data_IF_925796496633
#
_entry.id   IF_925796496633
#
_cell.length_a   1.000
_cell.length_b   1.000
_cell.length_c   1.000
_cell.angle_alpha   90.00
_cell.angle_beta   90.00
_cell.angle_gamma   90.00
#
_symmetry.space_group_name_H-M   'P 1'
#
loop_
_entity.id
_entity.type
_entity.pdbx_description
1 polymer ?
#
# COMPACT_ATOMS: atom_id res chain seq x y z
N UNK A 1 43.67 27.62 14.06
CA UNK A 1 43.47 26.62 15.26
C UNK A 1 41.92 26.71 15.36
N UNK A 2 40.98 27.74 15.99
CA UNK A 2 39.69 28.08 15.66
C UNK A 2 39.05 27.72 15.17
N UNK A 3 39.21 28.22 13.43
CA UNK A 3 38.12 27.87 12.32
C UNK A 3 37.99 25.98 12.26
N UNK A 4 39.35 25.61 12.51
CA UNK A 4 39.28 23.86 12.29
C UNK A 4 38.48 23.61 13.53
N UNK A 5 38.26 24.18 14.76
CA UNK A 5 37.61 23.45 15.47
C UNK A 5 35.89 23.75 15.77
N UNK A 6 35.45 24.96 14.88
CA UNK A 6 34.28 25.17 14.03
C UNK A 6 34.04 24.44 13.38
N UNK A 7 34.83 24.42 11.96
CA UNK A 7 34.06 23.00 11.20
C UNK A 7 34.18 22.13 11.51
N UNK A 8 34.63 21.56 12.43
CA UNK A 8 34.66 19.95 13.10
C UNK A 8 32.72 19.87 14.34
N UNK A 9 33.08 21.12 14.59
CA UNK A 9 31.66 21.23 15.47
C UNK A 9 30.52 21.13 14.60
N UNK A 10 30.44 21.90 13.28
CA UNK A 10 29.44 21.93 12.63
C UNK A 10 29.00 20.71 12.13
N UNK A 11 29.96 19.96 11.51
CA UNK A 11 30.18 18.49 11.23
C UNK A 11 29.69 17.58 12.29
N UNK A 12 29.97 17.88 13.18
CA UNK A 12 29.57 16.92 13.95
C UNK A 12 28.48 16.99 14.69
N UNK A 13 27.19 18.48 14.33
CA UNK A 13 26.06 18.71 14.73
C UNK A 13 25.07 18.43 13.74
N UNK A 14 25.53 18.61 12.32
CA UNK A 14 24.61 17.94 11.43
C UNK A 14 24.65 16.84 11.29
N UNK A 15 25.83 16.16 11.40
CA UNK A 15 25.72 14.25 11.66
C UNK A 15 25.14 13.40 12.77
N UNK A 16 24.86 14.48 13.82
CA UNK A 16 23.77 13.62 15.37
C UNK A 16 22.56 14.31 14.50
N UNK A 17 21.99 15.91 14.31
CA UNK A 17 20.90 16.05 13.59
C UNK A 17 20.05 14.78 12.55
N UNK A 18 21.08 14.35 11.56
CA UNK A 18 20.67 13.56 10.57
C UNK A 18 20.45 11.80 11.04
N UNK A 19 21.69 11.97 12.00
CA UNK A 19 21.30 10.25 13.21
C UNK A 19 19.33 10.61 14.05
N UNK A 20 19.76 11.80 14.39
CA UNK A 20 18.10 11.67 15.71
C UNK A 20 17.08 11.93 14.55
N UNK A 21 16.83 12.51 13.18
CA UNK A 21 15.91 11.99 12.49
C UNK A 21 15.48 11.21 12.04
N UNK A 22 16.43 10.54 11.58
CA UNK A 22 16.44 9.01 10.98
C UNK A 22 15.88 7.68 12.04
N UNK A 23 16.35 8.11 13.26
CA UNK A 23 15.79 7.34 14.43
C UNK A 23 14.38 7.52 14.84
N UNK A 24 14.15 8.69 14.87
CA UNK A 24 12.71 9.17 15.00
C UNK A 24 11.65 9.03 13.84
N UNK A 25 12.57 9.10 12.49
CA UNK A 25 11.11 8.62 11.79
C UNK A 25 11.22 6.77 11.62
N UNK A 26 12.19 6.24 11.84
CA UNK A 26 11.84 4.95 12.05
C UNK A 26 11.24 4.41 13.33
N UNK A 27 11.09 5.13 14.37
CA UNK A 27 10.28 4.57 14.93
C UNK A 27 8.53 5.16 14.91
N UNK A 28 8.54 6.55 14.45
CA UNK A 28 7.04 6.44 13.78
C UNK A 28 6.52 5.39 12.78
N UNK A 29 7.54 5.14 12.30
CA UNK A 29 6.33 4.16 11.17
C UNK A 29 6.36 2.97 12.04
N UNK A 30 7.36 2.32 13.05
CA UNK A 30 6.60 1.19 14.18
C UNK A 30 6.02 1.31 14.79
N UNK A 31 5.74 2.71 15.14
CA UNK A 31 4.45 2.74 16.05
C UNK A 31 2.92 2.67 14.75
N UNK A 32 3.31 3.28 13.83
CA UNK A 32 2.44 2.86 12.40
C UNK A 32 1.95 1.37 12.50
N UNK A 33 2.94 0.54 12.42
CA UNK A 33 3.12 -0.70 12.07
C UNK A 33 2.08 -1.39 13.67
N UNK A 34 2.29 -1.19 14.64
CA UNK A 34 1.73 -1.60 15.74
C UNK A 34 0.31 -1.04 15.83
N UNK A 35 -0.09 0.10 15.50
CA UNK A 35 -1.59 0.41 15.30
C UNK A 35 -1.81 -0.19 14.38
N UNK A 36 -1.45 -0.49 13.37
CA UNK A 36 -2.07 -1.12 11.90
C UNK A 36 -2.37 -2.76 12.43
N UNK A 37 -1.36 -3.46 12.93
CA UNK A 37 -1.62 -4.53 13.71
C UNK A 37 -2.55 -4.62 14.40
N UNK A 38 -3.21 -4.40 15.28
CA UNK A 38 -4.40 -3.75 15.87
C UNK A 38 -5.82 -3.60 15.37
N UNK A 39 -5.60 -2.31 14.66
CA UNK A 39 -6.44 -2.26 13.52
C UNK A 39 -7.37 -3.19 12.69
N UNK A 40 -6.43 -4.17 12.06
CA UNK A 40 -6.66 -5.36 11.48
C UNK A 40 -6.74 -6.78 12.01
N UNK A 41 -6.39 -6.77 13.53
CA UNK A 41 -6.32 -7.80 13.57
C UNK A 41 -5.04 -8.39 13.56
N UNK A 42 -4.29 -8.80 13.15
CA UNK A 42 -2.88 -9.25 12.57
C UNK A 42 -2.55 -10.02 13.99
N UNK A 43 -2.44 -10.93 13.35
CA UNK A 43 -1.22 -11.99 14.38
C UNK A 43 0.07 -12.63 13.42
N UNK A 44 1.10 -12.45 14.42
CA UNK A 44 2.40 -13.23 14.08
C UNK A 44 2.53 -14.36 15.23
N UNK A 45 3.02 -15.31 14.38
CA UNK A 45 3.49 -16.75 14.50
C UNK A 45 4.99 -16.96 15.51
N UNK A 46 5.76 -15.41 15.49
CA UNK A 46 6.95 -15.31 15.55
C UNK A 46 7.83 -13.81 14.77
N UNK A 47 8.73 -13.14 16.60
CA UNK A 47 9.25 -11.94 16.15
C UNK A 47 10.00 -11.85 14.31
N UNK A 48 10.58 -12.91 13.89
CA UNK A 48 10.95 -13.12 12.61
C UNK A 48 9.93 -12.47 11.56
N UNK A 49 9.03 -13.23 11.58
CA UNK A 49 7.77 -13.40 11.00
C UNK A 49 7.29 -11.78 10.89
N UNK A 50 7.24 -11.36 12.03
CA UNK A 50 6.78 -9.78 12.45
C UNK A 50 7.86 -9.08 12.28
N UNK A 51 9.04 -8.91 12.04
CA UNK A 51 9.91 -7.85 11.29
C UNK A 51 9.68 -8.21 9.89
N UNK A 52 9.88 -9.43 9.37
CA UNK A 52 9.21 -9.48 7.86
C UNK A 52 8.32 -8.37 7.22
N UNK A 53 7.08 -8.81 8.24
CA UNK A 53 6.23 -8.15 7.80
C UNK A 53 5.94 -6.39 7.99
N UNK A 54 7.08 -5.86 9.00
CA UNK A 54 7.08 -4.94 9.22
C UNK A 54 8.17 -3.82 8.19
N UNK A 55 9.02 -4.91 7.33
CA UNK A 55 10.20 -4.29 6.01
C UNK A 55 9.23 -4.33 5.18
N UNK A 56 7.98 -5.03 4.80
CA UNK A 56 6.97 -5.09 3.84
C UNK A 56 6.59 -4.09 3.80
N UNK A 57 6.29 -3.55 5.09
CA UNK A 57 4.73 -2.84 5.37
C UNK A 57 5.64 -1.40 5.21
N UNK A 58 7.17 -1.25 5.74
CA UNK A 58 7.94 0.11 5.61
C UNK A 58 7.39 0.02 3.49
N UNK A 59 8.08 -0.42 2.90
CA UNK A 59 7.81 -0.66 1.50
C UNK A 59 6.72 -0.20 0.92
N UNK A 60 5.33 -0.71 1.61
CA UNK A 60 4.32 -0.32 1.10
C UNK A 60 3.77 0.86 1.14
N UNK A 61 3.95 1.40 2.30
CA UNK A 61 4.02 2.94 3.12
C UNK A 61 4.31 3.85 2.48
N UNK A 62 5.73 3.71 2.02
CA UNK A 62 6.48 4.02 0.87
C UNK A 62 6.14 4.57 -0.40
N UNK A 63 5.37 3.59 -1.02
CA UNK A 63 5.03 3.55 -2.13
C UNK A 63 3.85 4.27 -2.21
N UNK A 64 2.46 3.76 -1.16
CA UNK A 64 1.38 5.05 -1.21
C UNK A 64 1.68 6.24 -0.94
N UNK A 65 2.85 6.70 0.04
CA UNK A 65 3.31 8.18 0.02
C UNK A 65 3.63 8.86 -1.34
N UNK A 66 4.69 7.87 -2.25
CA UNK A 66 5.25 8.09 -3.15
C UNK A 66 4.03 8.29 -4.50
N UNK A 67 3.19 7.16 -4.25
CA UNK A 67 2.15 7.30 -5.12
C UNK A 67 1.29 8.91 -5.30
N UNK A 68 0.57 8.69 -3.52
CA UNK A 68 -0.40 10.33 -3.36
C UNK A 68 0.58 11.41 -3.58
N UNK A 69 1.71 11.11 -3.50
CA UNK A 69 2.56 13.11 -3.46
C UNK A 69 2.56 13.36 -5.13
N UNK A 70 2.60 12.40 -6.15
CA UNK A 70 3.00 12.52 -7.49
C UNK A 70 1.89 13.40 -8.20
N UNK A 71 0.81 13.87 -8.01
CA UNK A 71 0.04 14.86 -8.35
C UNK A 71 -0.64 13.83 -9.55
N UNK A 72 -1.52 14.57 -10.02
CA UNK A 72 -2.43 14.00 -11.06
C UNK A 72 -3.48 12.71 -11.06
N UNK A 73 -3.84 12.43 -9.75
CA UNK A 73 -4.46 11.01 -9.28
C UNK A 73 -5.67 11.18 -9.32
N UNK A 74 -6.48 10.29 -10.04
CA UNK A 74 -8.15 10.03 -10.04
C UNK A 74 -8.24 9.78 -8.17
N UNK A 75 -7.22 8.50 -7.93
CA UNK A 75 -7.82 8.20 -6.86
C UNK A 75 -6.35 8.23 -5.57
N UNK A 76 -6.51 7.85 -4.02
CA UNK A 76 -5.29 7.68 -3.84
C UNK A 76 -5.72 6.17 -2.52
N UNK A 77 -4.09 5.82 -2.99
CA UNK A 77 -3.59 5.00 -2.06
C UNK A 77 -4.02 5.16 -0.47
N UNK A 78 -4.21 3.98 0.23
CA UNK A 78 -4.12 4.04 1.71
C UNK A 78 -3.79 2.73 2.19
N UNK A 79 -3.20 2.35 3.47
CA UNK A 79 -3.02 1.45 3.94
C UNK A 79 -4.37 0.40 4.18
N UNK A 80 -3.97 -0.70 4.03
CA UNK A 80 -5.22 -1.94 4.38
C UNK A 80 -4.74 -2.83 4.74
N UNK A 81 -5.86 -3.85 4.79
CA UNK A 81 -5.11 -5.28 5.19
C UNK A 81 -4.44 -6.11 5.26
N UNK A 82 -3.69 -5.82 3.77
CA UNK A 82 -2.52 -6.16 3.12
C UNK A 82 -1.43 -5.47 2.49
N UNK A 83 -1.39 -4.63 3.57
CA UNK A 83 0.02 -3.51 4.21
C UNK A 83 0.98 -4.28 4.72
N UNK A 84 1.13 -5.84 5.16
CA UNK A 84 2.11 -6.30 4.80
C UNK A 84 2.64 -7.14 4.35
N UNK A 85 1.82 -7.78 2.89
CA UNK A 85 2.04 -8.53 2.18
C UNK A 85 3.29 -7.96 0.56
N UNK A 86 3.52 -8.46 0.18
CA UNK A 86 4.27 -8.21 -1.59
C UNK A 86 3.15 -8.44 -2.48
N UNK A 87 3.68 -7.79 -3.29
CA UNK A 87 2.60 -7.76 -4.89
C UNK A 87 2.42 -9.46 -4.98
N UNK A 88 3.02 -10.34 -5.59
CA UNK A 88 3.32 -11.51 -5.23
C UNK A 88 2.59 -12.60 -4.38
N UNK A 89 3.18 -12.12 -3.39
CA UNK A 89 2.32 -12.93 -2.23
C UNK A 89 0.68 -13.00 -2.65
N UNK A 90 0.16 -11.23 -2.75
CA UNK A 90 -0.94 -11.10 -2.61
C UNK A 90 -1.62 -11.94 -3.56
N UNK A 91 -1.17 -11.68 -5.00
CA UNK A 91 -1.75 -12.39 -6.31
C UNK A 91 -1.76 -13.64 -6.15
N UNK A 92 -0.92 -14.66 -5.66
CA UNK A 92 -0.93 -16.06 -5.15
C UNK A 92 -1.64 -16.65 -4.05
N UNK A 93 -2.25 -15.64 -3.35
CA UNK A 93 -3.28 -16.19 -2.23
C UNK A 93 -4.57 -15.20 -2.35
N UNK A 94 -4.49 -14.44 -2.72
CA UNK A 94 -6.30 -13.37 -2.88
C UNK A 94 -6.64 -13.07 -3.88
N UNK A 95 -5.82 -13.22 -5.02
CA UNK A 95 -6.59 -13.47 -6.50
C UNK A 95 -6.96 -15.21 -7.21
N UNK A 96 -8.23 -15.40 -7.74
CA UNK A 96 -8.55 -16.71 -7.97
C UNK A 96 -8.53 -16.71 -9.64
N UNK A 97 -7.36 -15.75 -10.48
CA UNK A 97 -7.45 -15.83 -11.65
C UNK A 97 -6.52 -16.28 -12.16
N UNK A 98 -7.19 -18.03 -13.09
CA UNK A 98 -6.71 -18.25 -13.77
C UNK A 98 -6.88 -17.80 -14.86
N UNK A 99 -5.99 -17.54 -15.83
CA UNK A 99 -6.24 -17.51 -17.22
C UNK A 99 -5.90 -18.89 -17.94
N UNK A 100 -6.90 -19.30 -18.27
CA UNK A 100 -7.07 -20.36 -18.71
C UNK A 100 -6.47 -20.01 -20.41
N UNK A 101 -5.73 -20.84 -20.59
CA UNK A 101 -4.78 -21.43 -22.10
C UNK A 101 -5.68 -21.59 -22.69
N UNK A 102 -6.16 -20.76 -23.98
CA UNK A 102 -7.36 -21.72 -25.43
C UNK A 102 -8.72 -21.65 -24.56
N UNK A 103 -9.41 -20.41 -24.46
CA UNK A 103 -11.10 -20.70 -25.18
C UNK A 103 -10.98 -21.35 -26.14
N UNK A 104 -11.38 -22.34 -26.22
CA UNK A 104 -12.19 -22.93 -27.37
C UNK A 104 -13.45 -22.15 -26.83
N UNK A 105 -13.91 -21.06 -27.61
CA UNK A 105 -15.57 -21.08 -27.51
C UNK A 105 -16.65 -21.88 -27.94
N UNK A 106 -16.45 -22.26 -27.04
CA UNK A 106 -18.35 -23.25 -26.74
C UNK A 106 -18.88 -22.44 -26.36
N UNK A 107 -19.78 -22.24 -27.61
CA UNK A 107 -21.00 -21.22 -27.12
C UNK A 107 -21.23 -19.90 -26.65
N UNK A 108 -20.97 -18.69 -27.73
CA UNK A 108 -21.94 -17.95 -27.51
C UNK A 108 -23.09 -17.63 -27.00
N UNK A 109 -23.21 -17.65 -25.80
CA UNK A 109 -24.72 -17.36 -25.78
C UNK A 109 -24.80 -15.82 -25.67
N UNK A 110 -25.42 -15.74 -26.94
CA UNK A 110 -25.74 -14.11 -27.26
C UNK A 110 -26.73 -13.44 -26.17
N UNK A 111 -26.09 -12.53 -25.86
CA UNK A 111 -26.37 -11.75 -24.68
C UNK A 111 -26.52 -10.21 -25.79
N UNK A 112 -27.48 -10.14 -26.19
CA UNK A 112 -27.40 -8.63 -27.28
C UNK A 112 -29.44 -8.84 -27.27
N UNK A 113 -30.24 -8.77 -26.97
CA UNK A 113 -31.49 -7.38 -27.04
C UNK A 113 -30.76 -6.25 -26.61
N UNK A 114 -30.66 -5.66 -27.16
CA UNK A 114 -30.18 -3.76 -27.44
C UNK A 114 -31.41 -3.12 -27.72
N UNK A 115 -32.59 -3.32 -27.13
CA UNK A 115 -33.63 -2.58 -26.68
C UNK A 115 -33.35 -1.33 -26.73
N UNK A 116 -33.34 -0.80 -27.83
CA UNK A 116 -33.28 1.28 -27.75
C UNK A 116 -33.99 1.66 -26.33
N UNK A 117 -33.56 1.11 -24.91
CA UNK A 117 -34.48 2.01 -23.98
C UNK A 117 -33.47 3.03 -23.59
N UNK A 118 -33.74 3.94 -23.40
CA UNK A 118 -33.16 5.22 -22.68
C UNK A 118 -32.51 4.97 -21.50
N UNK A 119 -30.87 4.49 -21.21
CA UNK A 119 -30.21 4.58 -20.34
C UNK A 119 -30.93 5.61 -19.18
N UNK A 120 -31.14 5.27 -17.74
CA UNK A 120 -31.31 6.73 -17.07
C UNK A 120 -29.88 7.28 -16.88
N UNK A 121 -29.85 8.94 -16.82
CA UNK A 121 -28.65 9.55 -16.76
C UNK A 121 -28.34 9.50 -15.39
N UNK A 122 -29.20 8.87 -14.34
CA UNK A 122 -28.63 8.88 -12.68
C UNK A 122 -27.92 7.75 -13.01
N UNK A 123 -27.32 7.64 -11.44
CA UNK A 123 -25.96 6.60 -11.51
C UNK A 123 -27.09 5.62 -10.68
N UNK A 124 -27.03 4.38 -11.48
CA UNK A 124 -27.66 3.29 -11.07
C UNK A 124 -27.01 2.27 -10.14
N UNK A 125 -26.92 2.25 -8.89
CA UNK A 125 -25.90 1.65 -7.77
C UNK A 125 -26.84 0.82 -7.14
N UNK A 126 -26.65 -0.42 -7.47
CA UNK A 126 -27.48 -1.83 -6.75
C UNK A 126 -27.67 -1.83 -5.79
N UNK A 127 -26.86 -1.06 -4.56
CA UNK A 127 -26.88 -0.81 -3.28
C UNK A 127 -27.21 -0.33 -2.61
N UNK A 128 -28.11 0.34 -3.14
CA UNK A 128 -28.85 1.62 -3.09
C UNK A 128 -30.63 1.18 -2.85
N UNK A 129 -30.75 -0.24 -2.70
CA UNK A 129 -32.16 -0.99 -2.92
C UNK A 129 -32.77 -1.64 -1.60
N UNK A 130 -31.61 -0.71 -0.13
CA UNK A 130 -32.38 -1.72 0.66
C UNK A 130 -32.44 -1.01 1.65
#
# INVERSE_FOLDING_TARGET
>A
MGFIHVFLFLIFGTLASISMSRTFHESAIVDKHEQWIVDYGRKYESKLQKEKGLNIFKENLKYIESFNNGGNRSFKLGLNEFADMTYDEFIATHTGYKMHGNITMSQSTSLMDETSQMFPKTSTGWKKVQ
#
